data_IF_544727544629
#
_entry.id   IF_544727544629
#
_cell.length_a   1.000
_cell.length_b   1.000
_cell.length_c   1.000
_cell.angle_alpha   90.00
_cell.angle_beta   90.00
_cell.angle_gamma   90.00
#
_symmetry.space_group_name_H-M   'P 1'
#
loop_
_entity.id
_entity.type
_entity.pdbx_description
1 polymer ?
#
# COMPACT_ATOMS: atom_id res chain seq x y z
N UNK A 1 34.66 -9.41 6.16
CA UNK A 1 34.79 -8.36 7.30
C UNK A 1 33.73 -7.02 6.49
N UNK A 2 34.58 -6.04 5.51
CA UNK A 2 33.56 -5.40 5.03
C UNK A 2 32.14 -5.80 4.60
N UNK A 3 32.38 -6.74 3.82
CA UNK A 3 30.88 -7.13 3.21
C UNK A 3 29.47 -7.55 4.32
N UNK A 4 30.05 -8.05 5.54
CA UNK A 4 29.90 -8.03 6.64
C UNK A 4 29.62 -7.18 7.58
N UNK A 5 29.99 -5.75 7.49
CA UNK A 5 30.16 -4.80 8.19
C UNK A 5 28.64 -3.83 7.36
N UNK A 6 28.35 -3.59 5.64
CA UNK A 6 27.64 -3.46 4.82
C UNK A 6 26.31 -4.51 5.35
N UNK A 7 26.22 -5.62 5.42
CA UNK A 7 25.26 -6.44 5.73
C UNK A 7 24.36 -6.29 7.07
N UNK A 8 25.52 -5.79 8.23
CA UNK A 8 24.86 -5.28 9.52
C UNK A 8 24.66 -3.44 9.40
N UNK A 9 24.71 -3.12 8.52
CA UNK A 9 24.35 -2.09 8.52
C UNK A 9 23.01 -1.88 7.37
N UNK A 10 22.89 -3.03 6.80
CA UNK A 10 21.54 -2.78 6.03
C UNK A 10 20.62 -3.51 6.67
N UNK A 11 21.33 -4.26 7.81
CA UNK A 11 19.97 -4.88 9.03
C UNK A 11 19.38 -3.62 10.12
N UNK A 12 20.28 -2.78 9.87
CA UNK A 12 19.78 -1.93 11.16
C UNK A 12 19.22 -0.51 10.26
N UNK A 13 18.85 -0.56 8.90
CA UNK A 13 17.43 -0.14 8.48
C UNK A 13 16.32 -1.28 8.75
N UNK A 14 16.01 -2.19 9.16
CA UNK A 14 15.02 -2.39 9.70
C UNK A 14 13.70 -1.24 10.05
N UNK A 15 13.08 -1.04 8.59
CA UNK A 15 11.77 -0.55 8.69
C UNK A 15 10.56 -0.90 9.52
N UNK A 16 11.22 -1.85 10.82
CA UNK A 16 10.38 -2.49 11.59
C UNK A 16 9.27 -3.55 11.16
N UNK A 17 9.30 -3.68 9.71
CA UNK A 17 8.39 -4.64 9.72
C UNK A 17 9.53 -6.13 8.80
N UNK A 18 8.40 -7.32 8.73
CA UNK A 18 9.31 -8.48 8.22
C UNK A 18 8.34 -9.16 7.68
N UNK A 19 7.25 -8.67 7.20
CA UNK A 19 5.94 -8.86 6.20
C UNK A 19 5.78 -7.83 5.29
N UNK A 20 5.98 -8.40 3.68
CA UNK A 20 5.43 -7.68 2.76
C UNK A 20 4.26 -6.60 2.72
N UNK A 21 3.20 -6.63 3.91
CA UNK A 21 1.86 -6.01 4.29
C UNK A 21 2.77 -4.77 4.80
N UNK A 22 3.79 -4.83 5.73
CA UNK A 22 4.00 -3.70 6.26
C UNK A 22 4.44 -2.48 4.44
N UNK A 23 5.60 -3.19 3.89
CA UNK A 23 6.33 -2.35 3.01
C UNK A 23 4.78 -1.84 2.21
N UNK A 24 3.84 -2.27 1.91
CA UNK A 24 2.48 -1.85 1.19
C UNK A 24 1.71 -0.81 2.07
N UNK A 25 1.62 -0.85 3.46
CA UNK A 25 1.33 -0.09 4.30
C UNK A 25 2.16 1.62 4.52
N UNK A 26 3.61 0.87 4.56
CA UNK A 26 4.59 2.32 4.18
C UNK A 26 4.37 2.84 2.89
N UNK A 27 4.02 2.17 1.77
CA UNK A 27 3.80 3.09 0.43
C UNK A 27 2.76 3.76 0.29
N UNK A 28 1.65 3.30 0.83
CA UNK A 28 0.33 3.50 0.81
C UNK A 28 0.36 4.48 1.95
N UNK A 29 1.27 5.13 3.29
CA UNK A 29 1.11 5.92 4.20
C UNK A 29 1.73 7.25 3.31
N UNK A 30 1.87 7.57 2.32
CA UNK A 30 2.28 8.83 1.40
C UNK A 30 1.29 9.40 1.06
N UNK A 31 1.29 10.85 1.31
CA UNK A 31 0.41 12.03 1.13
C UNK A 31 0.49 12.84 0.39
N UNK A 32 -0.45 13.42 -0.68
CA UNK A 32 0.08 14.80 -1.59
C UNK A 32 0.22 16.15 -0.85
N UNK A 33 1.69 16.85 -1.01
CA UNK A 33 1.53 18.05 0.01
C UNK A 33 1.70 18.00 1.58
N UNK A 34 1.70 16.75 2.13
CA UNK A 34 2.20 16.28 3.61
C UNK A 34 3.27 16.02 3.61
N UNK A 35 4.30 17.06 4.09
CA UNK A 35 5.71 16.99 4.11
C UNK A 35 6.00 16.66 6.55
N UNK A 36 6.55 15.53 6.32
CA UNK A 36 6.63 15.56 7.75
C UNK A 36 8.47 16.10 7.96
N UNK A 37 8.26 17.13 9.29
CA UNK A 37 9.76 17.83 10.03
C UNK A 37 10.00 16.50 10.19
N UNK A 38 11.63 16.60 9.34
CA UNK A 38 12.65 15.36 9.63
C UNK A 38 12.86 15.58 10.91
N UNK A 39 13.26 14.23 12.00
CA UNK A 39 13.28 14.26 13.01
C UNK A 39 15.31 14.78 13.49
N UNK A 40 16.05 15.40 12.53
CA UNK A 40 17.12 15.80 12.00
C UNK A 40 17.34 17.25 12.46
N UNK A 41 16.14 17.86 12.05
CA UNK A 41 15.55 19.44 12.42
C UNK A 41 15.19 19.44 13.67
N UNK A 42 14.55 18.59 14.45
CA UNK A 42 14.14 18.91 15.71
C UNK A 42 15.41 18.71 16.66
N UNK A 43 16.27 17.65 16.26
CA UNK A 43 17.88 17.18 17.25
C UNK A 43 18.64 18.12 17.13
N UNK A 44 18.77 19.41 15.84
CA UNK A 44 19.78 20.61 15.30
C UNK A 44 18.95 21.19 16.08
N UNK A 45 17.66 21.51 16.49
CA UNK A 45 16.83 22.74 17.12
C UNK A 45 17.27 22.30 18.45
N UNK A 46 17.43 21.08 19.17
CA UNK A 46 17.74 21.01 20.67
C UNK A 46 19.15 21.44 20.64
N UNK A 47 20.13 20.95 20.05
CA UNK A 47 21.61 21.03 19.67
C UNK A 47 21.51 22.57 19.90
N UNK A 48 21.27 23.28 18.92
CA UNK A 48 20.88 24.71 18.99
C UNK A 48 20.98 25.56 20.18
N UNK A 49 19.83 25.02 20.89
CA UNK A 49 19.05 25.28 21.83
C UNK A 49 20.25 25.10 23.62
N UNK A 50 20.59 23.93 23.28
CA UNK A 50 21.48 23.97 24.54
C UNK A 50 22.71 24.45 24.03
N UNK A 51 23.55 24.87 23.15
CA UNK A 51 24.01 26.07 22.20
C UNK A 51 24.46 27.50 23.00
N UNK A 52 23.20 27.34 22.87
CA UNK A 52 22.74 28.94 23.20
C UNK A 52 22.73 29.47 24.44
N UNK A 53 21.64 28.48 25.41
CA UNK A 53 21.30 28.69 26.52
C UNK A 53 22.66 28.81 27.58
N UNK A 54 23.83 27.77 26.90
CA UNK A 54 25.02 27.11 27.78
C UNK A 54 25.96 28.26 27.62
N UNK A 55 27.00 27.66 26.95
CA UNK A 55 28.10 28.51 26.40
C UNK A 55 27.78 29.85 25.47
N UNK A 56 26.88 30.23 24.94
CA UNK A 56 26.24 31.03 23.92
C UNK A 56 26.02 32.28 25.25
N UNK A 57 24.99 32.26 25.76
CA UNK A 57 24.82 32.98 26.82
C UNK A 57 25.79 33.21 27.98
N UNK A 58 26.77 32.75 28.13
CA UNK A 58 28.04 32.62 28.93
C UNK A 58 28.53 33.76 28.64
N UNK A 59 29.32 33.18 27.11
CA UNK A 59 30.18 33.92 26.34
C UNK A 59 29.49 35.97 25.98
N UNK A 60 27.85 35.89 25.57
CA UNK A 60 27.44 37.07 25.74
C UNK A 60 27.67 37.87 26.55
N UNK A 61 27.30 37.47 27.63
CA UNK A 61 26.78 38.05 28.90
C UNK A 61 28.67 38.58 29.72
N UNK A 62 29.69 37.93 29.66
CA UNK A 62 31.05 37.69 30.33
C UNK A 62 31.31 38.56 29.26
N UNK A 63 31.45 38.59 27.64
CA UNK A 63 32.34 39.63 26.94
C UNK A 63 31.81 41.17 26.01
N UNK A 64 30.24 40.59 26.29
CA UNK A 64 29.77 41.70 25.81
C UNK A 64 28.93 42.76 26.57
N UNK A 65 28.09 42.20 27.65
CA UNK A 65 27.42 43.02 27.75
C UNK A 65 27.87 43.61 29.35
N UNK A 66 28.89 42.56 30.08
CA UNK A 66 29.39 42.55 31.12
C UNK A 66 28.58 42.26 32.69
N UNK A 67 27.53 42.29 32.63
CA UNK A 67 26.51 42.01 33.39
C UNK A 67 25.97 40.26 33.62
N UNK A 68 26.28 39.65 34.20
CA UNK A 68 25.80 38.02 34.53
C UNK A 68 24.44 37.99 34.93
N UNK A 69 24.19 38.66 36.16
CA UNK A 69 22.76 38.88 36.52
C UNK A 69 21.53 38.99 34.65
N UNK A 70 21.73 39.12 34.18
CA UNK A 70 20.58 39.60 32.39
C UNK A 70 20.36 38.17 32.04
N UNK A 71 21.03 37.15 32.80
CA UNK A 71 21.12 35.97 32.32
C UNK A 71 19.54 34.96 32.36
N UNK A 72 18.94 35.60 33.28
CA UNK A 72 17.67 35.51 33.61
C UNK A 72 16.53 36.02 32.41
N UNK A 73 17.24 37.12 31.84
CA UNK A 73 16.32 37.86 30.88
C UNK A 73 16.76 37.26 29.49
N UNK A 74 18.16 36.58 29.17
CA UNK A 74 18.42 36.19 27.86
C UNK A 74 17.89 34.79 27.78
N UNK A 75 17.85 33.89 29.17
CA UNK A 75 17.45 32.45 28.57
C UNK A 75 16.00 32.65 28.68
N UNK A 76 15.10 33.70 29.19
CA UNK A 76 13.79 33.58 29.08
C UNK A 76 13.27 33.71 27.81
N UNK A 77 14.25 35.06 27.10
CA UNK A 77 13.89 35.05 25.59
C UNK A 77 14.25 34.14 24.80
N UNK A 78 15.55 33.14 24.76
CA UNK A 78 15.67 31.84 24.24
C UNK A 78 14.76 31.47 24.11
N UNK A 79 13.95 30.64 25.40
CA UNK A 79 12.54 29.65 25.51
C UNK A 79 12.15 30.61 24.97
N UNK A 80 11.74 31.85 24.65
CA UNK A 80 10.25 32.48 23.74
C UNK A 80 10.73 32.54 22.60
N UNK A 81 11.93 32.45 22.14
CA UNK A 81 11.80 32.50 20.51
C UNK A 81 12.20 31.08 19.91
N UNK A 82 12.78 29.97 20.50
CA UNK A 82 12.69 28.31 20.72
C UNK A 82 11.15 27.65 20.47
N UNK A 83 10.63 28.22 21.40
CA UNK A 83 9.35 28.04 21.39
C UNK A 83 8.17 28.48 20.47
N UNK A 84 8.19 29.69 19.89
CA UNK A 84 7.68 30.59 18.59
C UNK A 84 8.49 29.71 17.35
N UNK A 85 9.46 29.49 17.20
CA UNK A 85 10.41 28.69 16.19
C UNK A 85 9.79 26.92 16.04
N UNK A 86 9.85 26.72 17.21
CA UNK A 86 8.93 25.43 17.42
C UNK A 86 7.35 25.23 16.99
N UNK A 87 7.05 26.33 17.22
CA UNK A 87 5.44 26.56 16.66
C UNK A 87 5.00 26.78 15.66
N UNK A 88 6.04 27.81 14.58
CA UNK A 88 6.00 27.85 13.02
C UNK A 88 6.16 26.67 12.78
N UNK A 89 7.61 25.33 13.16
CA UNK A 89 7.88 24.56 12.40
C UNK A 89 6.18 23.43 12.48
N UNK A 90 5.55 23.42 13.53
CA UNK A 90 4.41 22.67 13.22
C UNK A 90 3.35 23.08 12.30
N UNK A 91 3.80 24.62 12.61
CA UNK A 91 2.31 25.10 11.44
C UNK A 91 2.78 24.78 9.96
N UNK A 92 3.85 24.37 9.79
CA UNK A 92 4.34 23.80 7.93
C UNK A 92 3.10 22.79 7.78
N UNK A 93 3.12 23.42 5.85
CA UNK A 93 1.43 22.46 5.73
C UNK A 93 1.47 21.40 5.85
N UNK A 94 0.72 20.66 6.57
CA UNK A 94 0.68 19.41 6.74
C UNK A 94 -1.13 18.82 6.02
N UNK A 95 -1.05 19.99 4.98
CA UNK A 95 -2.42 19.52 4.10
C UNK A 95 -3.56 20.10 4.79
N UNK A 96 -4.77 20.79 3.78
CA UNK A 96 -5.93 21.10 4.84
C UNK A 96 -7.41 20.04 4.83
N UNK A 97 -6.91 19.27 4.02
CA UNK A 97 -7.81 18.59 3.14
C UNK A 97 -7.57 16.81 3.90
N UNK A 98 -8.89 16.13 4.42
CA UNK A 98 -8.56 14.68 4.82
C UNK A 98 -7.76 13.78 3.31
N UNK A 99 -7.20 12.88 3.12
CA UNK A 99 -6.34 12.46 2.18
C UNK A 99 -6.42 11.03 2.60
N UNK A 100 -7.32 9.67 1.34
CA UNK A 100 -6.74 9.17 1.00
C UNK A 100 -5.89 8.34 0.40
N UNK A 101 -5.17 7.23 0.86
CA UNK A 101 -3.94 6.38 -0.51
C UNK A 101 -4.54 4.78 -0.01
N UNK A 102 -4.66 4.34 -1.18
CA UNK A 102 -5.19 2.93 -0.83
C UNK A 102 -4.91 1.91 -2.19
N UNK A 103 -4.96 0.78 -2.47
CA UNK A 103 -4.94 -0.33 -3.11
C UNK A 103 -6.30 -1.14 -3.22
N UNK A 104 -6.89 -1.91 -4.31
CA UNK A 104 -8.19 -2.33 -4.54
C UNK A 104 -7.23 -3.52 -5.22
N UNK A 105 -7.85 -5.01 -4.99
CA UNK A 105 -7.64 -5.80 -5.67
C UNK A 105 -8.86 -6.68 -6.29
N UNK A 106 -9.22 -7.15 -7.07
CA UNK A 106 -10.62 -7.61 -7.60
C UNK A 106 -9.93 -9.11 -8.49
N UNK A 107 -10.39 -9.89 -7.62
CA UNK A 107 -10.35 -11.38 -8.38
C UNK A 107 -11.64 -11.53 -8.25
N UNK A 108 -11.40 -12.51 -9.76
CA UNK A 108 -12.83 -13.30 -10.46
C UNK A 108 -12.43 -14.37 -11.11
N UNK A 109 -12.85 -15.34 -10.47
CA UNK A 109 -12.94 -16.55 -11.36
C UNK A 109 -13.88 -16.80 -12.12
N UNK A 110 -13.74 -16.87 -13.22
CA UNK A 110 -14.71 -17.06 -14.64
C UNK A 110 -15.21 -18.52 -14.64
N UNK A 111 -14.49 -19.48 -14.25
CA UNK A 111 -15.31 -20.71 -13.99
C UNK A 111 -16.07 -21.17 -13.19
N UNK A 112 -16.40 -20.21 -11.81
CA UNK A 112 -17.41 -20.29 -11.06
C UNK A 112 -18.11 -18.76 -10.62
N UNK A 113 -18.06 -17.96 -11.42
CA UNK A 113 -18.81 -17.04 -11.57
C UNK A 113 -18.44 -16.12 -10.03
N UNK A 114 -17.30 -16.20 -9.25
CA UNK A 114 -17.06 -15.69 -8.03
C UNK A 114 -16.21 -14.37 -8.61
N UNK A 115 -16.45 -13.32 -7.53
CA UNK A 115 -16.21 -12.32 -7.60
C UNK A 115 -15.41 -12.27 -5.80
N UNK A 116 -14.26 -11.60 -5.64
CA UNK A 116 -14.38 -11.18 -4.31
C UNK A 116 -13.21 -9.94 -4.36
N UNK A 117 -13.44 -9.01 -3.73
CA UNK A 117 -12.70 -7.77 -3.45
C UNK A 117 -11.21 -7.43 -2.13
N UNK A 118 -10.18 -7.35 -2.12
CA UNK A 118 -9.76 -6.71 -1.07
C UNK A 118 -9.17 -5.44 -0.98
N UNK A 119 -9.89 -4.42 -0.39
CA UNK A 119 -9.08 -3.04 -0.04
C UNK A 119 -8.41 -2.40 1.01
N UNK A 120 -7.11 -2.03 0.66
CA UNK A 120 -6.75 -1.57 1.68
C UNK A 120 -6.91 -0.23 1.43
N UNK A 121 -7.32 0.88 2.43
CA UNK A 121 -6.98 2.02 2.45
C UNK A 121 -6.35 2.73 3.51
N UNK A 122 -6.05 3.84 3.44
CA UNK A 122 -5.15 4.64 4.78
C UNK A 122 -5.66 6.09 4.27
N UNK A 123 -6.67 6.48 5.78
CA UNK A 123 -7.00 7.48 5.82
C UNK A 123 -5.94 8.68 7.02
N UNK A 124 -5.86 9.49 6.50
CA UNK A 124 -4.65 10.37 6.72
C UNK A 124 -5.88 11.80 7.68
N UNK A 125 -5.64 12.26 8.59
CA UNK A 125 -6.36 13.70 9.28
C UNK A 125 -5.49 14.91 9.35
N UNK A 126 -5.33 15.80 8.72
CA UNK A 126 -4.82 17.03 8.97
C UNK A 126 -5.34 17.46 10.64
N UNK A 127 -6.20 17.07 10.82
CA UNK A 127 -6.59 18.01 12.42
C UNK A 127 -7.16 16.42 13.04
N UNK A 128 -7.47 16.85 14.18
CA UNK A 128 -8.22 15.46 15.62
C UNK A 128 -9.17 15.89 15.04
N UNK A 129 -9.92 14.38 14.28
CA UNK A 129 -10.79 14.15 13.91
C UNK A 129 -11.81 12.81 14.17
N UNK A 130 -12.77 12.49 13.65
CA UNK A 130 -13.82 11.06 14.05
C UNK A 130 -14.16 11.06 12.54
N UNK A 131 -14.33 9.83 12.51
CA UNK A 131 -14.56 9.50 11.47
C UNK A 131 -15.89 8.45 11.25
N UNK A 132 -17.00 8.50 10.64
CA UNK A 132 -17.86 7.33 10.44
C UNK A 132 -18.14 6.92 9.04
N UNK A 133 -17.53 5.55 9.16
CA UNK A 133 -16.62 5.27 7.94
C UNK A 133 -17.31 3.81 7.45
N UNK A 134 -18.57 3.85 6.22
CA UNK A 134 -18.66 2.75 5.36
C UNK A 134 -17.97 2.87 3.86
N UNK A 135 -17.91 1.50 3.63
CA UNK A 135 -17.38 0.68 2.07
C UNK A 135 -18.70 0.25 1.49
N UNK A 136 -18.15 0.66 0.41
CA UNK A 136 -19.53 0.12 -0.79
C UNK A 136 -18.76 -0.57 -2.02
N UNK A 137 -18.68 -2.13 -2.28
CA UNK A 137 -18.16 -2.21 -3.85
C UNK A 137 -19.15 -1.73 -4.95
N UNK A 138 -18.28 -1.34 -5.35
CA UNK A 138 -18.36 -1.00 -7.30
C UNK A 138 -17.82 -1.84 -8.33
N UNK A 139 -17.18 -2.69 -8.39
CA UNK A 139 -16.57 -3.83 -8.96
C UNK A 139 -16.07 -3.16 -10.21
N UNK A 140 -16.66 -2.49 -10.90
CA UNK A 140 -17.34 -2.19 -12.29
C UNK A 140 -18.26 -3.06 -13.10
N UNK A 141 -19.26 -2.56 -14.01
CA UNK A 141 -19.47 -3.54 -14.75
C UNK A 141 -19.12 -4.85 -15.43
N UNK A 142 -19.37 -5.67 -15.82
CA UNK A 142 -20.89 -6.13 -14.98
C UNK A 142 -20.28 -7.42 -13.89
N UNK A 143 -19.50 -6.90 -13.33
CA UNK A 143 -19.45 -7.23 -11.98
C UNK A 143 -20.40 -7.19 -10.24
N UNK A 144 -20.87 -5.95 -10.46
CA UNK A 144 -21.60 -5.20 -9.74
C UNK A 144 -23.15 -5.77 -9.52
N UNK A 145 -23.03 -7.12 -9.46
CA UNK A 145 -24.65 -8.06 -9.01
C UNK A 145 -24.55 -8.23 -7.25
N UNK A 146 -26.20 -7.10 -7.46
CA UNK A 146 -26.62 -7.51 -5.25
C UNK A 146 -26.93 -9.04 -5.24
N UNK A 147 -26.91 -9.41 -4.18
CA UNK A 147 -25.91 -9.44 -3.42
C UNK A 147 -24.21 -8.96 -3.08
N UNK A 148 -24.06 -8.21 -2.84
CA UNK A 148 -22.89 -7.74 -2.59
C UNK A 148 -21.93 -7.64 -1.44
N UNK A 149 -21.60 -9.01 -0.39
CA UNK A 149 -21.07 -8.52 1.51
C UNK A 149 -20.01 -7.89 0.98
N UNK A 150 -19.90 -6.76 2.44
CA UNK A 150 -18.80 -5.88 2.62
C UNK A 150 -18.14 -5.98 4.25
N UNK A 151 -17.38 -6.22 4.26
CA UNK A 151 -16.22 -6.48 5.58
C UNK A 151 -15.55 -5.16 5.69
N UNK A 152 -15.47 -4.09 6.31
CA UNK A 152 -14.69 -3.02 6.80
C UNK A 152 -14.10 -3.29 8.47
N UNK A 153 -13.02 -3.05 8.46
CA UNK A 153 -12.78 -3.04 9.50
C UNK A 153 -11.02 -1.80 10.02
N UNK A 154 -10.49 -2.36 10.76
CA UNK A 154 -9.36 -1.56 11.33
C UNK A 154 -8.20 -2.93 10.35
N UNK A 155 -7.20 -2.17 10.19
CA UNK A 155 -6.07 -2.78 9.83
C UNK A 155 -4.60 -2.60 10.70
N UNK A 156 -4.01 -3.82 11.38
CA UNK A 156 -2.77 -3.48 12.16
C UNK A 156 -2.07 -4.32 11.58
N UNK A 157 -0.59 -4.06 11.30
CA UNK A 157 0.41 -4.68 10.66
C UNK A 157 1.01 -6.11 11.65
N UNK A 158 1.39 -6.82 11.29
CA UNK A 158 2.50 -7.16 12.27
C UNK A 158 3.72 -7.28 12.39
N UNK A 159 4.00 -7.32 13.76
CA UNK A 159 5.57 -6.48 14.15
C UNK A 159 5.76 -5.63 15.12
N UNK A 160 6.33 -5.28 15.24
CA UNK A 160 6.97 -4.11 16.54
C UNK A 160 7.04 -2.94 15.89
N UNK A 161 6.55 -1.97 14.47
CA UNK A 161 6.72 -0.79 13.68
C UNK A 161 5.53 -0.19 14.74
N UNK A 162 5.86 1.31 14.86
CA UNK A 162 5.08 2.41 15.09
C UNK A 162 3.57 2.02 14.86
N UNK A 163 3.48 1.12 13.68
CA UNK A 163 1.72 1.04 13.44
C UNK A 163 1.82 -0.76 13.79
N UNK A 164 2.15 -1.64 14.56
CA UNK A 164 2.06 -2.63 14.39
C UNK A 164 1.82 -2.82 15.61
N UNK A 165 0.63 -4.36 15.23
CA UNK A 165 0.05 -4.97 16.73
C UNK A 165 0.73 -5.24 17.89
N UNK A 166 1.93 -5.85 17.58
CA UNK A 166 3.31 -6.07 18.85
C UNK A 166 3.94 -4.96 19.13
N UNK A 167 3.50 -3.74 18.68
CA UNK A 167 4.41 -2.69 19.46
C UNK A 167 3.96 -2.29 20.42
N UNK A 168 4.80 -1.89 21.65
CA UNK A 168 4.60 -2.08 23.04
C UNK A 168 3.96 -0.11 23.39
N UNK A 169 2.75 -0.37 22.92
CA UNK A 169 1.83 0.87 22.90
C UNK A 169 1.80 1.41 24.22
N UNK A 170 2.32 2.37 24.62
CA UNK A 170 1.79 3.14 25.92
C UNK A 170 0.18 3.70 25.46
N UNK A 171 -0.76 2.99 25.20
CA UNK A 171 -2.00 3.32 25.05
C UNK A 171 -2.06 5.15 25.71
N UNK A 172 -2.10 6.04 24.75
CA UNK A 172 -1.68 7.63 25.70
C UNK A 172 -3.67 7.70 25.55
N UNK A 173 -4.28 8.60 26.51
CA UNK A 173 -5.60 8.27 27.14
C UNK A 173 -6.21 9.42 25.88
N UNK A 174 -6.62 8.43 24.89
CA UNK A 174 -7.75 8.97 23.87
C UNK A 174 -8.54 7.58 24.27
N UNK A 175 -9.13 7.85 25.36
CA UNK A 175 -10.07 7.02 25.53
C UNK A 175 -11.26 7.08 25.41
N UNK A 176 -12.28 7.42 24.42
CA UNK A 176 -13.77 7.35 23.70
C UNK A 176 -13.51 6.36 22.62
N UNK A 177 -14.83 5.82 23.02
CA UNK A 177 -14.85 4.41 21.95
C UNK A 177 -15.20 4.59 20.61
N UNK A 178 -14.77 3.49 20.16
CA UNK A 178 -15.32 3.42 18.64
C UNK A 178 -15.99 2.01 18.76
N UNK A 179 -16.74 1.88 17.71
CA UNK A 179 -17.83 0.85 17.42
C UNK A 179 -17.33 0.36 15.92
N UNK A 180 -17.40 -1.13 15.48
CA UNK A 180 -17.33 -1.81 14.30
C UNK A 180 -18.66 -2.13 14.61
N UNK A 181 -20.07 -1.87 14.01
CA UNK A 181 -21.32 -2.42 14.10
C UNK A 181 -21.57 -3.19 12.42
N UNK A 182 -21.82 -4.37 12.88
CA UNK A 182 -22.10 -5.15 11.68
C UNK A 182 -23.51 -5.44 11.83
N UNK A 183 -23.89 -5.38 9.98
CA UNK A 183 -25.23 -5.22 9.52
C UNK A 183 -25.75 -6.93 9.28
N UNK A 184 -25.83 -7.94 9.97
CA UNK A 184 -25.65 -9.25 9.32
C UNK A 184 -27.04 -9.71 8.88
N UNK A 185 -28.01 -8.89 8.50
CA UNK A 185 -28.89 -9.00 6.90
C UNK A 185 -28.67 -8.85 5.70
N UNK A 186 -27.36 -7.79 5.78
CA UNK A 186 -26.55 -7.36 4.12
C UNK A 186 -25.53 -7.57 4.18
N UNK A 187 -25.19 -8.50 5.07
CA UNK A 187 -23.30 -8.59 5.35
C UNK A 187 -22.61 -7.71 5.04
N UNK A 188 -23.07 -6.15 5.86
CA UNK A 188 -22.11 -5.01 5.53
C UNK A 188 -21.41 -4.44 7.39
N UNK A 189 -20.37 -3.87 6.97
CA UNK A 189 -20.08 -3.48 8.34
C UNK A 189 -19.59 -1.84 8.22
N UNK A 190 -19.59 -1.52 9.27
CA UNK A 190 -19.26 0.24 9.51
C UNK A 190 -18.82 0.76 10.19
N UNK A 191 -17.97 1.22 10.27
CA UNK A 191 -16.92 2.08 11.93
C UNK A 191 -17.84 3.00 12.23
N UNK A 192 -18.17 3.35 13.64
CA UNK A 192 -18.51 4.54 14.15
C UNK A 192 -17.40 5.42 14.76
N UNK A 193 -17.93 6.78 14.93
CA UNK A 193 -16.67 7.07 15.58
C UNK A 193 -15.18 7.58 15.62
N UNK A 194 -14.29 6.53 14.70
CA UNK A 194 -13.09 5.86 14.44
C UNK A 194 -11.82 7.27 14.81
N UNK A 195 -11.27 7.53 15.49
CA UNK A 195 -10.44 8.59 16.37
C UNK A 195 -9.48 8.65 15.83
N UNK A 196 -9.23 9.83 14.55
CA UNK A 196 -7.79 10.23 14.29
C UNK A 196 -7.33 11.05 14.64
N UNK A 197 -5.91 11.01 15.06
CA UNK A 197 -5.23 12.28 15.71
C UNK A 197 -4.66 13.13 14.39
N UNK A 198 -3.96 14.33 15.08
CA UNK A 198 -3.91 15.40 13.88
C UNK A 198 -2.77 14.89 13.21
N UNK A 199 -2.29 14.82 12.43
CA UNK A 199 -1.18 14.38 11.53
C UNK A 199 -0.99 12.83 11.47
N UNK A 200 -1.92 11.95 11.95
CA UNK A 200 -1.94 10.74 12.36
C UNK A 200 -2.62 10.15 10.85
N UNK A 201 -2.98 9.17 10.38
CA UNK A 201 -3.30 7.99 9.24
C UNK A 201 -3.88 6.66 10.46
N UNK A 202 -4.83 6.13 9.75
CA UNK A 202 -5.38 4.66 9.85
C UNK A 202 -4.97 3.72 8.73
N UNK A 203 -4.95 2.87 9.22
CA UNK A 203 -5.04 1.88 7.62
C UNK A 203 -6.68 1.45 8.36
N UNK A 204 -7.00 0.84 7.19
CA UNK A 204 -8.35 0.44 6.95
C UNK A 204 -7.97 -0.93 6.54
N UNK A 205 -9.14 -2.18 6.07
CA UNK A 205 -9.12 -3.11 5.42
C UNK A 205 -10.39 -3.83 4.98
N UNK A 206 -11.06 -3.41 3.80
CA UNK A 206 -12.20 -4.04 3.29
C UNK A 206 -11.86 -5.66 2.35
N UNK A 207 -13.33 -6.24 2.87
CA UNK A 207 -13.57 -7.55 1.87
C UNK A 207 -14.72 -7.60 1.35
N UNK A 208 -14.95 -7.94 0.37
CA UNK A 208 -15.80 -7.66 -0.04
C UNK A 208 -15.72 -9.07 -0.90
N UNK A 209 -17.38 -9.48 -1.55
CA UNK A 209 -17.17 -11.04 -2.40
C UNK A 209 -19.26 -10.19 -2.98
N UNK A 210 -18.85 -10.94 -4.25
CA UNK A 210 -20.59 -10.96 -5.09
C UNK A 210 -20.34 -11.97 -6.20
N UNK A 211 -21.24 -12.42 -7.24
CA UNK A 211 -20.96 -13.15 -7.95
C UNK A 211 -21.03 -12.83 -9.52
N UNK A 212 -20.77 -12.76 -10.26
CA UNK A 212 -20.82 -12.62 -11.97
C UNK A 212 -21.26 -14.26 -12.70
N UNK A 213 -21.69 -13.36 -13.92
CA UNK A 213 -21.77 -14.33 -15.22
C UNK A 213 -20.80 -14.03 -16.42
N UNK A 214 -19.75 -14.26 -16.36
CA UNK A 214 -19.16 -14.05 -17.37
C UNK A 214 -19.10 -15.05 -18.48
N UNK A 215 -19.06 -14.82 -19.97
CA UNK A 215 -18.34 -16.05 -20.64
C UNK A 215 -17.32 -16.01 -20.56
N UNK A 216 -16.80 -17.43 -20.47
CA UNK A 216 -15.35 -18.24 -20.58
C UNK A 216 -14.51 -17.83 -21.81
N UNK A 217 -13.23 -17.02 -22.03
CA UNK A 217 -12.28 -17.59 -23.19
C UNK A 217 -12.25 -18.95 -23.40
N UNK A 218 -12.11 -19.32 -24.84
CA UNK A 218 -11.49 -20.40 -25.31
C UNK A 218 -9.97 -20.60 -25.12
N UNK A 219 -9.57 -21.19 -24.05
CA UNK A 219 -7.76 -21.15 -24.15
C UNK A 219 -7.47 -22.06 -23.48
N UNK A 220 -6.65 -22.94 -24.86
CA UNK A 220 -6.09 -24.10 -24.80
C UNK A 220 -4.06 -23.78 -24.51
N UNK A 221 -3.86 -24.87 -23.93
CA UNK A 221 -2.39 -25.55 -23.72
C UNK A 221 -1.87 -26.06 -24.16
N UNK A 222 -0.25 -26.12 -25.31
CA UNK A 222 0.36 -27.00 -25.66
C UNK A 222 0.75 -27.80 -24.61
N UNK A 223 1.59 -28.90 -25.29
CA UNK A 223 2.37 -30.13 -24.23
C UNK A 223 3.46 -29.02 -23.66
N UNK A 224 4.37 -27.75 -23.87
CA UNK A 224 5.35 -27.17 -23.04
C UNK A 224 4.09 -25.95 -22.47
N UNK A 225 2.93 -26.23 -22.05
CA UNK A 225 2.32 -25.13 -20.70
C UNK A 225 2.10 -23.87 -21.39
N UNK A 226 2.67 -23.97 -23.16
CA UNK A 226 2.15 -22.30 -23.69
C UNK A 226 0.62 -22.23 -24.14
N UNK A 227 -0.04 -21.16 -23.32
CA UNK A 227 -1.29 -20.72 -24.00
C UNK A 227 -1.40 -20.53 -25.26
N UNK A 228 -2.63 -20.79 -25.96
CA UNK A 228 -3.24 -20.52 -26.77
C UNK A 228 -4.68 -19.89 -27.03
N UNK A 229 -5.27 -19.60 -27.98
CA UNK A 229 -6.76 -18.72 -28.18
C UNK A 229 -6.44 -17.27 -28.03
N UNK A 230 -7.50 -17.12 -27.30
CA UNK A 230 -8.51 -15.53 -27.12
C UNK A 230 -8.70 -15.00 -26.32
N UNK A 231 -7.85 -14.00 -25.48
CA UNK A 231 -7.99 -13.40 -24.09
C UNK A 231 -8.73 -12.30 -24.36
N UNK A 232 -10.07 -11.73 -23.47
CA UNK A 232 -10.95 -10.74 -23.35
C UNK A 232 -10.78 -9.90 -22.52
N UNK A 233 -10.82 -9.09 -22.65
CA UNK A 233 -11.33 -7.68 -21.20
C UNK A 233 -13.02 -7.49 -20.84
N UNK A 234 -13.32 -8.26 -19.63
CA UNK A 234 -14.87 -8.52 -20.18
C UNK A 234 -15.79 -7.12 -19.14
N UNK A 235 -14.56 -6.33 -18.80
CA UNK A 235 -14.90 -4.98 -17.89
C UNK A 235 -15.38 -3.60 -18.99
N UNK A 236 -16.37 -3.13 -18.55
CA UNK A 236 -16.28 -1.91 -18.78
C UNK A 236 -15.03 -0.59 -18.37
N UNK A 237 -14.02 -0.98 -17.76
CA UNK A 237 -13.11 -0.01 -17.93
C UNK A 237 -11.74 -1.01 -18.57
N UNK A 238 -11.14 0.32 -18.89
CA UNK A 238 -9.86 0.00 -19.48
C UNK A 238 -8.61 -0.55 -18.67
N UNK A 239 -8.22 -2.01 -18.53
CA UNK A 239 -7.00 -2.39 -18.12
C UNK A 239 -5.69 -2.43 -18.60
N UNK A 240 -4.72 -1.58 -18.25
CA UNK A 240 -3.55 -0.93 -18.64
C UNK A 240 -2.79 -2.19 -17.90
N UNK A 241 -1.32 -2.26 -18.54
CA UNK A 241 -0.31 -3.23 -18.39
C UNK A 241 -0.70 -4.44 -17.76
N UNK A 242 -1.60 -5.00 -18.91
CA UNK A 242 -2.01 -6.33 -18.95
C UNK A 242 -1.35 -7.55 -19.09
N UNK A 243 -1.23 -8.72 -18.11
CA UNK A 243 -0.46 -9.97 -18.45
C UNK A 243 -1.22 -11.02 -18.10
N UNK A 244 -0.92 -12.18 -18.75
CA UNK A 244 -2.01 -13.09 -18.73
C UNK A 244 -0.02 -14.24 -18.00
N UNK A 245 -0.75 -14.88 -16.96
CA UNK A 245 0.48 -15.73 -16.57
C UNK A 245 -0.34 -16.63 -16.79
N UNK A 246 0.55 -18.12 -17.07
CA UNK A 246 0.28 -19.58 -16.86
C UNK A 246 1.53 -20.64 -16.56
N UNK A 247 1.63 -21.18 -16.00
CA UNK A 247 2.06 -22.13 -15.39
C UNK A 247 3.75 -21.52 -14.87
N UNK A 248 4.80 -21.33 -15.90
CA UNK A 248 6.23 -20.72 -16.09
C UNK A 248 6.38 -19.33 -17.08
N UNK A 249 5.07 -19.15 -17.69
CA UNK A 249 5.03 -18.34 -18.80
C UNK A 249 4.40 -16.97 -18.26
N UNK A 250 4.81 -15.83 -18.81
CA UNK A 250 4.18 -14.72 -18.93
C UNK A 250 3.83 -14.02 -20.24
N UNK A 251 2.69 -13.32 -20.59
CA UNK A 251 2.00 -12.71 -21.61
C UNK A 251 2.21 -11.19 -21.47
N UNK A 252 2.80 -10.77 -21.55
CA UNK A 252 2.65 -8.96 -21.49
C UNK A 252 1.66 -8.68 -22.82
N UNK A 253 0.49 -8.50 -22.32
CA UNK A 253 -0.54 -8.08 -23.67
C UNK A 253 -1.02 -6.33 -23.73
N UNK A 254 -0.02 -5.51 -22.69
CA UNK A 254 -0.04 -3.78 -22.63
C UNK A 254 -1.36 -3.61 -22.09
N UNK A 255 -2.10 -2.92 -22.96
CA UNK A 255 -3.18 -2.21 -22.87
C UNK A 255 -4.31 -3.04 -23.35
N UNK A 256 -5.73 -3.17 -22.61
CA UNK A 256 -7.05 -4.12 -23.24
C UNK A 256 -7.89 -3.15 -23.09
N UNK A 257 -8.78 -2.11 -23.61
CA UNK A 257 -10.34 -1.64 -23.62
C UNK A 257 -10.72 -2.37 -23.44
N UNK A 258 -12.02 -1.92 -23.30
CA UNK A 258 -13.08 -2.75 -22.97
C UNK A 258 -13.83 -3.09 -23.97
N UNK A 259 -13.93 -4.96 -23.99
CA UNK A 259 -14.45 -5.37 -24.73
C UNK A 259 -13.56 -5.95 -25.64
N UNK A 260 -12.11 -5.63 -25.73
CA UNK A 260 -10.68 -5.90 -26.71
C UNK A 260 -10.72 -7.28 -26.02
N UNK A 261 -10.45 -7.74 -27.70
CA UNK A 261 -9.93 -9.23 -27.32
C UNK A 261 -8.50 -9.36 -28.12
N UNK A 262 -7.40 -10.32 -27.08
CA UNK A 262 -6.30 -10.09 -27.98
C UNK A 262 -6.43 -11.88 -28.20
N UNK A 263 -5.78 -12.33 -29.27
CA UNK A 263 -5.70 -13.55 -29.92
C UNK A 263 -3.59 -14.17 -29.42
N UNK A 264 -3.60 -14.86 -28.37
CA UNK A 264 -2.44 -15.29 -28.12
C UNK A 264 -2.07 -16.64 -28.48
N UNK A 265 -1.01 -16.43 -29.77
CA UNK A 265 -0.78 -17.14 -30.68
C UNK A 265 0.91 -17.83 -30.82
N UNK A 266 1.85 -18.21 -31.21
CA UNK A 266 3.38 -18.80 -31.77
C UNK A 266 3.97 -17.43 -32.06
N UNK A 267 3.51 -16.21 -32.07
CA UNK A 267 3.95 -14.90 -32.32
C UNK A 267 4.04 -14.18 -31.24
N UNK A 268 3.23 -14.70 -30.13
CA UNK A 268 3.16 -13.72 -29.22
C UNK A 268 4.21 -13.70 -27.83
N UNK A 269 4.81 -12.68 -27.80
CA UNK A 269 5.75 -12.42 -26.87
C UNK A 269 5.57 -12.93 -25.70
N UNK A 270 7.26 -14.20 -25.10
CA UNK A 270 6.64 -14.72 -23.80
C UNK A 270 8.13 -14.19 -23.29
N UNK A 271 7.66 -14.78 -22.02
CA UNK A 271 8.49 -14.51 -20.63
C UNK A 271 8.07 -15.33 -19.65
N UNK A 272 9.53 -15.65 -18.56
CA UNK A 272 9.42 -16.53 -17.39
C UNK A 272 9.04 -15.61 -16.19
N UNK A 273 7.85 -16.38 -15.77
CA UNK A 273 6.99 -15.66 -15.03
C UNK A 273 8.26 -15.07 -13.57
N UNK A 274 8.96 -16.44 -13.56
CA UNK A 274 9.92 -15.40 -12.54
C UNK A 274 10.71 -14.27 -12.63
N UNK A 275 11.03 -14.24 -14.10
CA UNK A 275 11.87 -13.12 -14.20
C UNK A 275 11.09 -11.94 -14.72
N UNK A 276 9.90 -12.14 -15.18
CA UNK A 276 9.26 -10.32 -15.31
C UNK A 276 8.66 -10.35 -13.45
N UNK A 277 8.76 -10.89 -12.75
CA UNK A 277 8.65 -10.72 -11.19
C UNK A 277 9.69 -10.16 -10.21
N UNK A 278 10.89 -11.00 -10.55
CA UNK A 278 12.28 -10.51 -10.03
C UNK A 278 12.81 -8.90 -11.00
N UNK A 279 12.15 -8.53 -11.61
CA UNK A 279 13.12 -7.74 -12.32
C UNK A 279 14.78 -7.80 -12.66
N UNK A 280 15.14 -7.99 -14.26
CA UNK A 280 16.43 -8.18 -14.43
C UNK A 280 17.15 -7.11 -15.08
N UNK A 281 18.00 -6.98 -14.49
CA UNK A 281 19.70 -6.02 -15.60
C UNK A 281 21.14 -6.82 -15.79
N UNK A 282 21.38 -6.55 -16.47
CA UNK A 282 22.63 -6.78 -16.75
C UNK A 282 23.66 -6.29 -16.40
N UNK A 283 24.24 -7.15 -15.21
CA UNK A 283 25.36 -6.70 -14.28
C UNK A 283 26.95 -7.13 -14.48
N UNK A 284 27.43 -6.54 -15.47
CA UNK A 284 29.03 -7.45 -15.92
C UNK A 284 28.50 -8.47 -16.89
N UNK A 285 27.93 -7.93 -17.93
CA UNK A 285 27.76 -9.31 -18.91
C UNK A 285 26.28 -10.62 -18.45
N UNK A 286 26.56 -10.41 -17.33
CA UNK A 286 24.87 -10.94 -16.94
C UNK A 286 23.98 -10.89 -16.58
N UNK A 287 22.85 -11.71 -16.94
CA UNK A 287 21.26 -11.20 -16.34
C UNK A 287 21.20 -11.54 -15.04
N UNK A 288 21.35 -10.36 -13.74
CA UNK A 288 21.05 -10.98 -12.32
C UNK A 288 19.22 -10.15 -12.15
N UNK A 289 18.61 -11.17 -11.28
CA UNK A 289 17.55 -10.96 -10.66
C UNK A 289 18.34 -9.90 -9.54
N UNK A 290 17.39 -8.26 -10.04
CA UNK A 290 17.62 -7.58 -9.00
C UNK A 290 17.23 -7.14 -7.38
N UNK A 291 18.03 -7.39 -6.39
CA UNK A 291 17.85 -7.21 -5.11
C UNK A 291 16.08 -6.53 -4.93
N UNK A 292 15.46 -7.23 -4.24
CA UNK A 292 14.06 -6.36 -3.75
C UNK A 292 14.79 -5.37 -2.57
N UNK A 293 14.24 -4.09 -3.03
CA UNK A 293 14.14 -2.84 -2.19
C UNK A 293 13.24 -2.83 -1.30
N UNK A 294 13.80 -3.03 0.05
CA UNK A 294 12.19 -2.51 1.20
C UNK A 294 12.14 -0.93 0.93
N UNK A 295 13.17 -0.33 0.89
CA UNK A 295 12.94 1.43 1.25
C UNK A 295 12.22 2.27 0.16
N UNK A 296 11.63 1.17 -0.80
CA UNK A 296 11.16 1.63 -2.40
C UNK A 296 9.65 1.83 -2.18
N UNK A 297 9.19 3.03 -2.08
CA UNK A 297 7.74 3.11 -1.68
C UNK A 297 6.88 3.59 -2.69
N UNK A 298 7.58 4.24 -3.78
CA UNK A 298 7.40 4.90 -5.10
C UNK A 298 6.42 4.41 -5.78
N UNK A 299 5.96 2.89 -6.07
CA UNK A 299 5.58 2.15 -6.49
C UNK A 299 4.35 1.02 -5.75
N UNK A 300 3.65 1.32 -5.53
CA UNK A 300 2.93 0.29 -4.94
C UNK A 300 2.49 -0.70 -5.97
N UNK A 301 2.11 -0.92 -7.26
CA UNK A 301 1.99 -1.46 -7.73
C UNK A 301 3.19 -2.36 -7.95
N UNK A 302 4.17 -2.57 -7.65
CA UNK A 302 5.39 -3.05 -7.64
C UNK A 302 5.31 -4.03 -6.52
N UNK A 303 4.56 -3.50 -5.21
CA UNK A 303 4.35 -4.22 -4.37
C UNK A 303 3.35 -5.06 -4.36
N UNK A 304 2.19 -4.57 -4.99
CA UNK A 304 0.97 -5.43 -5.10
C UNK A 304 1.18 -6.37 -6.10
N UNK A 305 2.28 -6.68 -7.25
CA UNK A 305 2.48 -7.65 -7.75
C UNK A 305 3.27 -8.75 -7.11
N UNK A 306 4.08 -8.24 -6.50
CA UNK A 306 4.73 -9.35 -6.02
C UNK A 306 4.02 -10.26 -4.22
N UNK A 307 2.43 -9.02 -4.03
CA UNK A 307 2.07 -10.02 -2.94
C UNK A 307 1.29 -11.31 -3.72
N UNK A 308 0.91 -10.85 -4.99
CA UNK A 308 -0.31 -11.66 -5.60
C UNK A 308 0.72 -12.65 -6.05
N UNK A 309 2.23 -13.15 -6.76
CA UNK A 309 2.80 -13.83 -6.90
C UNK A 309 3.73 -14.22 -6.13
N UNK A 310 3.93 -13.99 -4.83
CA UNK A 310 5.22 -13.72 -4.31
C UNK A 310 6.01 -15.29 -3.87
N UNK A 311 5.07 -16.51 -3.73
CA UNK A 311 5.95 -17.89 -4.16
C UNK A 311 6.54 -17.75 -5.70
N UNK A 312 5.66 -17.64 -6.99
CA UNK A 312 6.34 -17.56 -7.78
C UNK A 312 7.51 -16.86 -8.26
N UNK A 313 7.46 -15.50 -7.59
CA UNK A 313 8.67 -14.89 -7.75
C UNK A 313 10.23 -15.25 -7.26
N UNK A 314 10.05 -16.30 -5.98
CA UNK A 314 11.23 -16.77 -5.15
C UNK A 314 10.92 -16.74 -3.98
N UNK A 315 9.80 -16.14 -3.54
CA UNK A 315 9.13 -15.71 -2.13
C UNK A 315 10.06 -15.02 -1.21
N UNK A 316 10.23 -15.71 -0.13
CA UNK A 316 11.13 -15.23 1.07
C UNK A 316 13.07 -15.14 0.28
N UNK A 317 13.12 -16.09 -0.42
CA UNK A 317 14.38 -15.67 -0.84
C UNK A 317 14.68 -14.62 -1.60
N UNK A 318 13.79 -14.31 -2.37
CA UNK A 318 14.28 -13.10 -3.18
C UNK A 318 13.89 -11.95 -2.59
N UNK A 319 11.97 -12.04 -1.68
CA UNK A 319 11.99 -10.53 -1.35
C UNK A 319 12.83 -9.89 0.47
N UNK A 320 13.24 -11.27 0.59
CA UNK A 320 13.57 -11.28 2.33
C UNK A 320 12.68 -10.61 3.39
N UNK A 321 10.87 -10.61 2.81
CA UNK A 321 10.40 -10.53 3.84
C UNK A 321 9.15 -11.59 3.72
N UNK A 322 8.21 -12.13 4.90
CA UNK A 322 7.31 -12.98 4.97
C UNK A 322 6.53 -12.36 3.85
N UNK A 323 5.10 -13.64 3.68
CA UNK A 323 4.21 -13.12 2.66
C UNK A 323 2.78 -13.95 3.63
N UNK A 324 3.23 -13.80 5.47
CA UNK A 324 1.64 -14.31 5.79
C UNK A 324 0.40 -13.61 6.07
N UNK A 325 0.31 -12.15 6.20
CA UNK A 325 -0.69 -11.58 7.32
C UNK A 325 -1.81 -11.28 6.23
N UNK A 326 -1.64 -11.61 4.28
CA UNK A 326 -2.27 -11.86 3.41
C UNK A 326 -2.07 -12.22 2.41
N UNK A 327 -1.46 -14.16 2.96
CA UNK A 327 -1.39 -15.01 1.75
C UNK A 327 -1.97 -15.41 1.01
N UNK A 328 -3.49 -14.83 1.53
CA UNK A 328 -4.38 -15.31 0.33
C UNK A 328 -4.58 -14.52 -0.93
N UNK A 329 -3.85 -13.69 -0.95
CA UNK A 329 -3.74 -12.67 -2.36
C UNK A 329 -2.85 -13.44 -3.05
N UNK A 330 -2.19 -14.41 -2.70
CA UNK A 330 -0.92 -14.97 -3.70
C UNK A 330 -1.75 -16.07 -4.07
N UNK A 331 -1.43 -16.30 -5.35
CA UNK A 331 -2.08 -17.23 -6.52
C UNK A 331 -0.86 -17.77 -7.66
N UNK A 332 0.16 -17.42 -6.54
CA UNK A 332 1.36 -18.57 -7.22
C UNK A 332 1.18 -20.15 -7.35
N UNK A 333 0.38 -20.29 -6.07
CA UNK A 333 -0.33 -22.29 -6.50
C UNK A 333 -1.22 -22.56 -7.63
N UNK A 334 -1.92 -21.55 -8.19
CA UNK A 334 -2.62 -21.10 -9.31
C UNK A 334 -1.97 -21.51 -10.58
N UNK A 335 -1.01 -21.07 -11.06
CA UNK A 335 -0.11 -21.26 -12.17
C UNK A 335 -0.10 -22.64 -12.90
N UNK A 336 0.54 -23.64 -11.96
CA UNK A 336 1.23 -24.87 -12.11
C UNK A 336 -0.08 -25.45 -12.41
N UNK A 337 -1.78 -24.78 -12.18
CA UNK A 337 -3.22 -25.55 -12.69
C UNK A 337 -3.09 -25.29 -13.90
N UNK A 338 -4.56 -26.01 -14.61
CA UNK A 338 -4.72 -25.84 -15.60
C UNK A 338 -5.60 -24.72 -15.67
N UNK A 339 -5.61 -23.38 -14.79
CA UNK A 339 -5.63 -22.30 -15.29
C UNK A 339 -5.31 -20.85 -15.71
N UNK A 340 -5.14 -20.15 -16.26
CA UNK A 340 -4.53 -18.76 -16.74
C UNK A 340 -4.90 -17.70 -15.90
N UNK A 341 -4.06 -16.84 -15.41
CA UNK A 341 -4.45 -15.49 -14.60
C UNK A 341 -3.96 -14.37 -15.50
N UNK A 342 -5.04 -13.69 -15.90
CA UNK A 342 -4.82 -12.31 -16.37
C UNK A 342 -4.61 -10.98 -15.60
N UNK A 343 -3.79 -10.55 -15.01
CA UNK A 343 -4.05 -9.57 -14.49
C UNK A 343 -4.33 -8.15 -15.32
N UNK A 344 -3.97 -6.97 -15.04
CA UNK A 344 -4.34 -5.71 -15.31
C UNK A 344 -4.89 -4.55 -13.77
N UNK A 345 -4.43 -3.11 -14.86
CA UNK A 345 -4.56 -1.84 -13.92
C UNK A 345 -5.37 -1.55 -14.34
N UNK A 346 -6.18 -0.94 -13.84
CA UNK A 346 -7.78 -0.07 -13.73
C UNK A 346 -7.61 1.17 -13.19
N UNK A 347 -7.83 2.32 -13.94
CA UNK A 347 -8.06 3.99 -12.92
C UNK A 347 -9.27 4.30 -12.62
N UNK A 348 -10.05 3.14 -12.33
CA UNK A 348 -11.26 3.47 -11.84
C UNK A 348 -11.15 2.72 -10.42
N UNK A 349 -12.37 2.82 -9.57
CA UNK A 349 -12.04 2.64 -8.40
C UNK A 349 -13.07 1.36 -7.98
N UNK A 350 -12.15 -0.09 -7.28
CA UNK A 350 -13.32 -1.05 -7.05
C UNK A 350 -14.38 -0.91 -6.06
N UNK A 351 -13.54 -0.08 -4.99
CA UNK A 351 -14.23 0.20 -4.10
C UNK A 351 -14.68 1.65 -3.31
N UNK A 352 -15.78 2.33 -2.67
CA UNK A 352 -15.92 3.95 -2.16
C UNK A 352 -15.96 3.82 -0.48
N UNK A 353 -14.92 4.44 -0.52
CA UNK A 353 -15.38 4.81 1.35
C UNK A 353 -15.68 5.97 1.68
N UNK A 354 -16.90 5.88 2.26
CA UNK A 354 -18.10 7.13 2.74
C UNK A 354 -17.12 7.40 3.75
N UNK A 355 -17.52 8.49 4.29
CA UNK A 355 -17.27 9.29 5.52
C UNK A 355 -18.71 10.24 6.03
N UNK A 356 -19.81 9.70 6.30
CA UNK A 356 -21.21 9.96 6.60
C UNK A 356 -21.41 11.00 6.53
N UNK A 357 -21.83 12.07 7.76
CA UNK A 357 -22.15 13.42 7.38
C UNK A 357 -21.09 14.42 7.78
N UNK A 358 -19.76 14.33 7.75
CA UNK A 358 -18.47 14.89 7.42
C UNK A 358 -18.40 15.35 6.13
N UNK A 359 -18.97 16.88 6.27
CA UNK A 359 -19.23 17.96 4.77
C UNK A 359 -17.68 18.28 4.55
N UNK A 360 -16.73 17.32 4.70
CA UNK A 360 -15.38 17.33 3.52
C UNK A 360 -15.92 16.93 2.15
N UNK A 361 -14.80 17.53 1.36
CA UNK A 361 -15.08 17.30 0.35
C UNK A 361 -14.30 15.90 -0.20
N UNK A 362 -15.30 15.63 -1.20
CA UNK A 362 -14.31 13.93 -1.48
C UNK A 362 -12.87 13.79 -1.33
N UNK A 363 -12.33 13.09 -0.27
CA UNK A 363 -10.83 13.32 0.05
C UNK A 363 -10.04 12.78 -0.87
N UNK A 364 -9.43 13.56 -1.75
CA UNK A 364 -8.32 13.37 -2.55
C UNK A 364 -7.11 12.25 -2.36
N UNK A 365 -6.79 11.47 -3.47
CA UNK A 365 -6.13 10.06 -3.07
C UNK A 365 -5.24 9.68 -4.35
N UNK A 366 -4.40 8.88 -4.36
CA UNK A 366 -3.49 7.91 -4.98
C UNK A 366 -4.44 6.79 -4.82
N UNK A 367 -5.00 5.84 -5.58
CA UNK A 367 -5.52 4.56 -5.99
C UNK A 367 -5.62 3.86 -6.75
N UNK A 368 -4.79 2.74 -6.59
CA UNK A 368 -4.69 2.01 -7.68
C UNK A 368 -5.50 0.92 -7.35
N UNK A 369 -6.47 0.26 -8.45
CA UNK A 369 -6.83 -0.99 -8.90
C UNK A 369 -6.30 -1.70 -9.74
N UNK A 370 -6.57 -3.16 -9.47
CA UNK A 370 -6.01 -4.13 -9.99
C UNK A 370 -7.15 -5.35 -10.24
N UNK A 371 -7.37 -5.56 -11.69
CA UNK A 371 -8.22 -6.72 -11.86
C UNK A 371 -7.28 -7.98 -12.05
N UNK A 372 -7.82 -9.18 -11.42
CA UNK A 372 -7.08 -10.61 -11.57
C UNK A 372 -7.95 -11.45 -12.27
N UNK A 373 -8.08 -11.73 -13.40
CA UNK A 373 -9.52 -12.99 -13.32
C UNK A 373 -9.28 -14.50 -13.90
N UNK A 374 -9.17 -15.02 -13.02
CA UNK A 374 -8.40 -16.88 -13.27
C UNK A 374 -9.61 -17.30 -14.46
N UNK A 375 -8.56 -17.66 -15.26
CA UNK A 375 -9.35 -18.32 -16.73
C UNK A 375 -9.07 -20.09 -16.67
N UNK A 376 -10.20 -20.38 -16.84
CA UNK A 376 -10.10 -22.22 -17.50
C UNK A 376 -9.37 -22.40 -18.72
N UNK A 377 -8.17 -23.37 -18.76
CA UNK A 377 -7.89 -23.78 -19.19
C UNK A 377 -7.62 -25.28 -19.85
N UNK A 378 -7.73 -25.60 -21.22
CA UNK A 378 -8.00 -26.83 -21.42
C UNK A 378 -6.62 -27.53 -22.21
N UNK A 379 -6.29 -29.04 -22.08
CA UNK A 379 -5.37 -29.50 -23.18
C UNK A 379 -5.82 -29.44 -24.60
N UNK A 380 -4.37 -29.03 -25.46
CA UNK A 380 -4.44 -28.44 -26.77
C UNK A 380 -4.96 -30.67 -27.18
N UNK A 381 -5.68 -30.95 -27.98
CA UNK A 381 -5.94 -32.38 -28.67
C UNK A 381 -4.88 -32.57 -29.50
#
# INVERSE_FOLDING_TARGET
>A
KQNEQQRTRKEAAHLGFDDISGQLDAALDQYDGVSFVPFSWVAALIVAYILIIGPGDYFFLRKVVGRMELTWITSTLTVVVFSAIAWALVGWPRGDRTQIAGVDLVDVDVATGQVRGTHWRRVYSPRNQRFNLAMQSTFGEPLAQPPAGMLLAWHGLPGKSISGMDAASRAGAVGRDYAIVADSDVDQTRIESLPIAVGGSKGLLARSWSECRLTGPSLEYTPQRQIRGVVENPFDVRLANCVLYHDRWAYPLETLEPGQTVAIDDRTHVLDVAWMLTERAPIEGRNVALAWDHERRDDPGRIMRMMMFHQAAGGRLHTNLLHRYFAYVDLSQHLPLERAILVGEANQRAAQLSFGDAAEAAPTGRLHTYYRLVLPTRPRE
#
